data_IF_110105406514
#
_entry.id   IF_110105406514
#
_cell.length_a   1.000
_cell.length_b   1.000
_cell.length_c   1.000
_cell.angle_alpha   90.00
_cell.angle_beta   90.00
_cell.angle_gamma   90.00
#
_symmetry.space_group_name_H-M   'P 1'
#
loop_
_entity.id
_entity.type
_entity.pdbx_description
1 polymer ?
#
# COMPACT_ATOMS: atom_id res chain seq x y z
N UNK A 1 -56.66 -1.56 17.49
CA UNK A 1 -57.17 -2.11 16.75
C UNK A 1 -56.53 -2.30 15.92
N UNK A 2 -55.89 -4.05 15.79
CA UNK A 2 -55.93 -4.76 15.10
C UNK A 2 -56.14 -4.79 13.48
N UNK A 3 -55.32 -5.17 12.96
CA UNK A 3 -54.57 -6.37 12.49
C UNK A 3 -55.57 -7.76 11.88
N UNK A 4 -55.31 -7.99 10.60
CA UNK A 4 -55.88 -8.94 9.39
C UNK A 4 -54.08 -9.24 8.48
N UNK A 5 -54.01 -9.82 8.36
CA UNK A 5 -53.44 -11.21 8.05
C UNK A 5 -54.46 -12.05 7.08
N UNK A 6 -53.76 -12.49 6.54
CA UNK A 6 -53.80 -13.84 5.44
C UNK A 6 -52.65 -14.25 4.39
N UNK A 7 -51.95 -15.29 4.76
CA UNK A 7 -52.12 -16.82 5.31
C UNK A 7 -53.16 -17.42 4.17
N UNK A 8 -52.01 -18.54 3.54
CA UNK A 8 -52.54 -19.35 2.43
C UNK A 8 -51.65 -19.58 1.79
N UNK A 9 -50.97 -21.13 2.37
CA UNK A 9 -51.12 -22.58 3.00
C UNK A 9 -51.10 -23.77 1.88
N UNK A 10 -50.80 -24.64 1.89
CA UNK A 10 -49.61 -25.96 1.76
C UNK A 10 -50.51 -26.66 0.24
N UNK A 11 -49.51 -27.65 -0.27
CA UNK A 11 -49.58 -28.33 -1.13
C UNK A 11 -48.60 -29.38 -1.36
N UNK A 12 -48.32 -30.34 -0.29
CA UNK A 12 -47.39 -31.37 -0.65
C UNK A 12 -48.75 -32.49 -1.33
N UNK A 13 -48.56 -33.28 -2.21
CA UNK A 13 -48.66 -34.52 -2.47
C UNK A 13 -47.42 -35.46 -3.17
N UNK A 14 -47.56 -36.46 -3.36
CA UNK A 14 -46.35 -37.57 -3.55
C UNK A 14 -46.52 -38.43 -5.03
N UNK A 15 -46.30 -38.48 -5.49
CA UNK A 15 -46.87 -40.01 -6.75
C UNK A 15 -45.28 -40.46 -7.41
N UNK A 16 -45.23 -41.74 -7.21
CA UNK A 16 -44.19 -42.54 -7.69
C UNK A 16 -43.78 -42.75 -9.05
N UNK A 17 -42.50 -43.20 -9.58
CA UNK A 17 -42.11 -44.44 -10.17
C UNK A 17 -42.44 -43.78 -11.63
N UNK A 18 -41.40 -44.19 -12.18
CA UNK A 18 -41.02 -44.54 -13.30
C UNK A 18 -39.45 -44.50 -14.03
N UNK A 19 -38.75 -45.13 -14.39
CA UNK A 19 -37.46 -44.82 -14.84
C UNK A 19 -37.24 -44.96 -16.24
N UNK A 20 -36.79 -44.36 -16.87
CA UNK A 20 -35.94 -43.77 -18.45
C UNK A 20 -34.48 -43.31 -18.28
N UNK A 21 -33.34 -43.93 -18.59
CA UNK A 21 -31.96 -43.43 -19.29
C UNK A 21 -32.07 -42.07 -18.99
N UNK A 22 -30.58 -42.37 -18.47
CA UNK A 22 -29.43 -40.77 -18.42
C UNK A 22 -29.11 -41.42 -20.25
N UNK A 23 -29.37 -40.04 -21.21
CA UNK A 23 -27.78 -39.72 -22.08
C UNK A 23 -27.98 -38.19 -21.81
N UNK A 24 -26.83 -37.68 -22.08
CA UNK A 24 -26.19 -36.72 -22.03
C UNK A 24 -25.69 -35.69 -21.26
N UNK A 25 -24.54 -36.12 -20.55
CA UNK A 25 -23.51 -35.39 -20.51
C UNK A 25 -22.37 -35.27 -21.67
N UNK A 26 -23.06 -34.34 -22.79
CA UNK A 26 -22.56 -34.31 -23.89
C UNK A 26 -22.39 -32.36 -23.59
N UNK A 27 -21.20 -32.34 -23.22
CA UNK A 27 -20.63 -30.05 -23.88
C UNK A 27 -21.20 -29.57 -22.86
N UNK A 28 -20.88 -29.76 -21.76
CA UNK A 28 -19.92 -28.48 -21.21
C UNK A 28 -18.29 -27.99 -21.42
N UNK A 29 -18.17 -27.64 -22.74
CA UNK A 29 -17.03 -27.18 -23.12
C UNK A 29 -15.67 -26.77 -22.03
N UNK A 30 -15.41 -27.71 -22.09
CA UNK A 30 -13.82 -27.87 -20.57
C UNK A 30 -12.52 -26.41 -21.61
N UNK A 31 -13.24 -25.89 -22.78
CA UNK A 31 -12.41 -25.04 -23.54
C UNK A 31 -12.01 -23.84 -22.68
N UNK A 32 -13.14 -22.87 -21.91
CA UNK A 32 -12.92 -22.25 -20.93
C UNK A 32 -11.91 -22.19 -19.97
N UNK A 33 -11.60 -23.58 -19.23
CA UNK A 33 -10.80 -23.42 -18.30
C UNK A 33 -9.67 -23.93 -18.85
N UNK A 34 -9.18 -24.21 -19.95
CA UNK A 34 -7.62 -24.35 -20.19
C UNK A 34 -7.11 -23.12 -21.22
N UNK A 35 -8.39 -22.23 -21.30
CA UNK A 35 -7.52 -20.99 -22.09
C UNK A 35 -6.95 -19.92 -21.08
N UNK A 36 -8.06 -19.75 -20.25
CA UNK A 36 -8.17 -18.99 -18.95
C UNK A 36 -6.45 -19.07 -17.88
N UNK A 37 -6.06 -20.57 -18.13
CA UNK A 37 -5.05 -21.16 -17.33
C UNK A 37 -4.01 -21.09 -18.24
N UNK A 38 -3.65 -21.15 -19.72
CA UNK A 38 -3.07 -21.23 -20.63
C UNK A 38 -2.37 -19.00 -20.61
N UNK A 39 -3.37 -18.79 -21.05
CA UNK A 39 -3.24 -16.90 -20.36
C UNK A 39 -2.50 -16.75 -19.24
N UNK A 40 -3.13 -17.10 -17.99
CA UNK A 40 -2.56 -16.96 -16.75
C UNK A 40 -1.10 -17.72 -16.66
N UNK A 41 -0.82 -18.39 -17.67
CA UNK A 41 0.37 -19.05 -17.35
C UNK A 41 1.34 -18.42 -18.14
N UNK A 42 1.40 -17.86 -18.95
CA UNK A 42 1.69 -17.03 -19.95
C UNK A 42 2.03 -15.34 -19.33
N UNK A 43 1.28 -14.98 -18.70
CA UNK A 43 1.43 -13.42 -18.05
C UNK A 43 2.39 -13.97 -16.59
N UNK A 44 2.43 -15.52 -16.09
CA UNK A 44 3.43 -15.69 -15.17
C UNK A 44 4.66 -15.78 -15.71
N UNK A 45 4.52 -16.31 -17.09
CA UNK A 45 6.02 -16.69 -17.86
C UNK A 45 6.78 -15.16 -17.94
N UNK A 46 5.59 -14.07 -18.26
CA UNK A 46 6.39 -12.92 -18.85
C UNK A 46 6.63 -11.99 -17.48
N UNK A 47 5.84 -12.36 -15.97
CA UNK A 47 6.47 -11.51 -14.98
C UNK A 47 7.39 -12.02 -14.78
N UNK A 48 7.80 -13.51 -14.34
CA UNK A 48 8.93 -13.92 -14.20
C UNK A 48 10.25 -12.85 -15.31
N UNK A 49 10.22 -13.50 -16.70
CA UNK A 49 10.83 -12.55 -17.72
C UNK A 49 11.16 -11.57 -17.02
N UNK A 50 10.63 -10.00 -16.46
CA UNK A 50 10.93 -9.55 -15.74
C UNK A 50 11.33 -9.36 -15.01
N UNK A 51 11.74 -10.44 -13.82
CA UNK A 51 12.20 -10.39 -13.17
C UNK A 51 13.50 -10.57 -12.72
N UNK A 52 13.84 -11.88 -14.42
CA UNK A 52 15.51 -12.38 -14.96
C UNK A 52 16.07 -10.85 -15.13
N UNK A 53 15.41 -10.21 -15.90
CA UNK A 53 16.07 -9.42 -16.59
C UNK A 53 16.64 -8.41 -15.84
N UNK A 54 15.71 -8.09 -14.31
CA UNK A 54 16.20 -7.30 -13.54
C UNK A 54 17.76 -7.83 -13.16
N UNK A 55 17.43 -9.19 -12.77
CA UNK A 55 18.88 -9.72 -12.10
C UNK A 55 19.85 -9.75 -13.25
N UNK A 56 20.02 -9.78 -14.44
CA UNK A 56 20.38 -9.61 -15.57
C UNK A 56 21.17 -8.63 -15.90
N UNK A 57 20.72 -7.37 -15.54
CA UNK A 57 20.66 -6.04 -16.12
C UNK A 57 20.14 -5.88 -17.46
N UNK A 58 19.47 -6.63 -17.75
CA UNK A 58 18.91 -6.07 -19.24
C UNK A 58 17.98 -5.10 -19.12
N UNK A 59 18.22 -4.32 -19.40
CA UNK A 59 17.20 -3.27 -19.23
C UNK A 59 16.62 -3.26 -20.66
N UNK A 60 16.82 -3.35 -21.50
CA UNK A 60 16.16 -3.63 -23.34
C UNK A 60 14.60 -4.96 -22.83
N UNK A 61 15.55 -5.72 -21.90
CA UNK A 61 13.96 -6.89 -22.21
C UNK A 61 13.02 -5.80 -20.83
N UNK A 62 13.58 -5.31 -19.66
CA UNK A 62 12.42 -4.64 -18.52
C UNK A 62 11.62 -3.84 -19.41
N UNK A 63 12.70 -2.91 -20.38
CA UNK A 63 11.40 -1.76 -21.18
C UNK A 63 10.74 -2.36 -22.16
N UNK A 64 10.86 -3.28 -22.28
CA UNK A 64 9.46 -3.99 -23.60
C UNK A 64 8.50 -4.23 -22.74
N UNK A 65 8.68 -4.79 -21.32
CA UNK A 65 7.28 -5.32 -20.78
C UNK A 65 6.90 -4.04 -19.97
N UNK A 66 6.80 -2.85 -19.98
CA UNK A 66 6.60 -1.64 -19.44
C UNK A 66 5.13 -1.41 -20.49
N UNK A 67 4.89 -2.27 -21.33
CA UNK A 67 3.73 -2.07 -22.09
C UNK A 67 3.02 -3.07 -22.72
N UNK A 68 3.39 -4.31 -21.56
CA UNK A 68 2.25 -5.16 -21.27
C UNK A 68 1.17 -4.76 -21.35
N UNK A 69 0.04 -5.78 -21.84
CA UNK A 69 -1.38 -5.81 -21.31
C UNK A 69 -1.97 -6.04 -20.30
N UNK A 70 -0.79 -6.88 -19.09
CA UNK A 70 -1.05 -7.37 -17.98
C UNK A 70 -0.41 -6.54 -16.51
N UNK A 71 -1.12 -5.64 -16.13
CA UNK A 71 -0.54 -5.04 -14.74
C UNK A 71 0.39 -5.17 -14.12
N UNK A 72 0.34 -6.88 -13.63
CA UNK A 72 1.31 -7.88 -12.68
C UNK A 72 2.64 -7.75 -13.74
N UNK A 73 2.42 -7.67 -15.00
CA UNK A 73 3.77 -7.35 -15.64
C UNK A 73 4.30 -6.00 -15.91
N UNK A 74 3.52 -5.40 -15.86
CA UNK A 74 4.04 -3.80 -16.00
C UNK A 74 4.87 -3.45 -14.79
N UNK A 75 4.18 -3.78 -13.30
CA UNK A 75 4.62 -3.90 -12.26
C UNK A 75 6.06 -4.12 -11.71
N UNK A 76 6.20 -5.51 -12.48
CA UNK A 76 6.96 -6.16 -12.44
C UNK A 76 8.36 -5.66 -13.55
N UNK A 77 7.93 -5.43 -14.18
CA UNK A 77 9.11 -4.12 -15.11
C UNK A 77 9.88 -3.01 -14.65
N UNK A 78 8.53 -2.19 -13.80
CA UNK A 78 8.84 -0.87 -13.54
C UNK A 78 10.54 -1.46 -12.14
N UNK A 79 9.65 -2.74 -11.25
CA UNK A 79 10.99 -3.20 -10.66
C UNK A 79 12.28 -3.86 -10.79
N UNK A 80 12.03 -4.46 -11.84
CA UNK A 80 13.22 -4.82 -12.51
C UNK A 80 14.16 -3.87 -12.83
N UNK A 81 13.98 -2.48 -13.34
CA UNK A 81 14.45 -1.35 -13.96
C UNK A 81 15.14 -0.66 -12.59
N UNK A 82 14.29 -1.11 -11.20
CA UNK A 82 14.90 -0.53 -10.38
C UNK A 82 16.23 -1.44 -9.97
N UNK A 83 16.23 -2.98 -9.83
CA UNK A 83 16.99 -4.32 -9.33
C UNK A 83 18.36 -3.69 -10.60
N UNK A 84 18.01 -3.25 -11.79
CA UNK A 84 18.76 -2.90 -12.63
C UNK A 84 19.42 -1.94 -12.59
N UNK A 85 18.93 -1.15 -11.55
CA UNK A 85 19.33 0.44 -11.50
C UNK A 85 20.17 1.22 -12.42
N UNK A 86 18.67 1.22 -13.61
CA UNK A 86 18.30 1.68 -14.78
C UNK A 86 17.07 2.11 -14.97
N UNK A 87 16.45 2.59 -13.55
CA UNK A 87 15.26 3.46 -13.77
C UNK A 87 15.27 4.76 -13.99
N UNK A 88 14.42 5.19 -14.89
CA UNK A 88 14.39 6.90 -15.14
C UNK A 88 13.36 7.37 -14.57
N UNK A 89 12.98 8.69 -14.71
CA UNK A 89 12.02 9.42 -14.38
C UNK A 89 11.02 9.08 -15.20
N UNK A 90 11.17 9.09 -16.61
CA UNK A 90 10.09 8.79 -17.49
C UNK A 90 9.49 7.69 -17.14
N UNK A 91 9.94 6.71 -16.83
CA UNK A 91 9.94 4.99 -16.10
C UNK A 91 8.64 5.47 -15.21
N UNK A 92 8.96 6.12 -14.25
CA UNK A 92 8.21 6.25 -12.83
C UNK A 92 6.76 7.07 -13.03
N UNK A 93 7.29 8.22 -13.77
CA UNK A 93 5.63 8.97 -14.00
C UNK A 93 5.20 8.12 -15.28
N UNK A 94 5.56 7.29 -15.93
CA UNK A 94 4.75 6.25 -16.57
C UNK A 94 3.89 5.30 -15.70
N UNK A 95 4.28 5.08 -14.83
CA UNK A 95 3.57 4.15 -13.53
C UNK A 95 2.70 4.66 -13.14
N UNK A 96 3.24 5.85 -12.50
CA UNK A 96 2.31 6.83 -11.74
C UNK A 96 1.06 7.19 -12.54
N UNK A 97 1.18 7.31 -14.11
CA UNK A 97 -0.05 7.45 -14.77
C UNK A 97 -0.58 6.67 -15.34
N UNK A 98 -0.16 5.38 -15.00
CA UNK A 98 -0.92 3.96 -15.16
C UNK A 98 -2.56 4.16 -14.78
N UNK A 99 -3.03 3.64 -15.99
CA UNK A 99 -4.69 3.35 -15.77
C UNK A 99 -5.10 2.27 -14.82
N UNK A 100 -3.94 1.21 -14.62
CA UNK A 100 -4.75 0.39 -13.61
C UNK A 100 -4.19 0.82 -11.83
N UNK A 101 -4.66 1.08 -11.11
CA UNK A 101 -3.87 1.53 -9.54
C UNK A 101 -3.05 0.07 -8.56
N UNK A 102 -3.16 -0.76 -9.23
CA UNK A 102 -2.18 -1.81 -8.52
C UNK A 102 -0.92 -1.43 -9.25
N UNK A 103 -0.65 -0.73 -10.68
CA UNK A 103 0.91 0.01 -11.09
C UNK A 103 1.20 1.27 -10.32
N UNK A 104 0.22 2.11 -9.82
CA UNK A 104 0.43 3.03 -9.51
C UNK A 104 0.61 3.33 -8.34
N UNK A 105 0.04 1.90 -7.52
CA UNK A 105 0.61 1.48 -5.98
C UNK A 105 2.05 1.02 -6.11
N UNK A 106 2.47 0.31 -6.93
CA UNK A 106 3.44 -0.31 -6.74
C UNK A 106 4.67 0.33 -7.46
N UNK A 107 4.23 1.69 -8.08
CA UNK A 107 5.52 2.52 -8.37
C UNK A 107 5.44 3.55 -7.51
N UNK A 108 4.81 4.38 -6.51
CA UNK A 108 4.35 4.59 -5.61
C UNK A 108 5.52 3.95 -4.51
N UNK A 109 5.37 2.63 -4.21
CA UNK A 109 6.30 2.03 -3.30
C UNK A 109 7.51 1.83 -3.65
N UNK A 110 8.01 2.02 -5.02
CA UNK A 110 9.00 1.99 -5.48
C UNK A 110 10.21 3.17 -5.94
N UNK A 111 9.21 4.74 -5.61
CA UNK A 111 9.63 5.85 -5.29
C UNK A 111 9.62 6.31 -3.70
N UNK A 112 8.94 5.70 -2.96
CA UNK A 112 9.37 5.69 -1.47
C UNK A 112 10.42 4.91 -1.22
N UNK A 113 10.82 3.86 -1.68
CA UNK A 113 11.95 3.16 -1.69
C UNK A 113 13.34 3.83 -2.13
N UNK A 114 12.91 4.17 -3.03
CA UNK A 114 14.24 4.88 -3.43
C UNK A 114 14.47 6.40 -2.99
N UNK A 115 13.55 6.85 -2.34
CA UNK A 115 13.56 8.38 -2.00
C UNK A 115 14.29 8.25 0.13
N UNK A 116 13.88 6.86 0.38
CA UNK A 116 14.51 6.57 1.71
C UNK A 116 16.12 6.92 1.93
N UNK A 117 16.63 7.54 3.26
CA UNK A 117 17.61 7.82 2.99
C UNK A 117 18.03 6.34 3.89
N UNK A 118 19.73 5.56 3.79
CA UNK A 118 19.65 4.34 4.16
C UNK A 118 20.11 4.25 5.93
N UNK A 119 20.13 5.76 6.42
CA UNK A 119 19.79 5.82 8.09
C UNK A 119 18.86 6.16 8.92
N UNK A 120 17.55 5.51 9.48
CA UNK A 120 17.36 6.48 10.43
C UNK A 120 15.89 6.46 10.57
N UNK A 121 14.83 4.97 10.23
CA UNK A 121 14.03 5.41 10.67
C UNK A 121 13.54 3.90 11.10
N UNK A 122 13.08 3.53 12.21
CA UNK A 122 11.89 2.28 12.41
C UNK A 122 10.80 2.07 11.35
N UNK A 123 10.88 0.92 10.66
CA UNK A 123 9.51 0.88 9.95
C UNK A 123 8.56 0.90 10.98
N UNK A 124 7.44 2.05 10.39
CA UNK A 124 6.62 2.08 10.86
C UNK A 124 5.68 0.82 10.70
N UNK A 125 5.35 -0.17 11.27
CA UNK A 125 4.29 -1.15 11.34
C UNK A 125 3.88 -2.12 9.79
N UNK A 126 5.03 -2.24 9.68
CA UNK A 126 4.50 -2.71 8.02
C UNK A 126 3.66 -1.56 6.78
N UNK A 127 4.18 -2.08 6.57
CA UNK A 127 3.76 -1.24 4.73
C UNK A 127 2.40 -1.63 4.52
N UNK A 128 1.14 -0.47 3.98
CA UNK A 128 -0.01 -1.38 4.03
C UNK A 128 -0.49 -2.25 2.73
N UNK A 129 0.58 -2.80 1.97
CA UNK A 129 0.44 -3.88 1.28
C UNK A 129 0.69 -5.26 2.30
N UNK A 130 0.59 -5.21 2.72
CA UNK A 130 0.86 -6.43 4.04
C UNK A 130 -0.25 -7.05 4.68
N UNK A 131 -1.11 -6.26 4.64
CA UNK A 131 -2.28 -6.66 5.14
C UNK A 131 -3.32 -7.55 4.76
N UNK A 132 -2.99 -8.42 3.60
CA UNK A 132 -4.27 -8.65 2.51
C UNK A 132 -3.18 -10.35 2.05
N UNK A 133 -1.95 -10.85 2.33
CA UNK A 133 -1.52 -11.63 1.34
C UNK A 133 -0.77 -12.34 2.44
N UNK A 134 -0.68 -13.08 3.77
CA UNK A 134 0.10 -14.40 4.15
C UNK A 134 -0.83 -15.27 5.21
N UNK A 135 -0.71 -16.42 4.60
CA UNK A 135 -1.07 -17.93 5.36
C UNK A 135 0.63 -17.96 6.17
N UNK A 136 0.12 -18.18 7.79
CA UNK A 136 1.41 -19.16 7.94
C UNK A 136 2.77 -19.11 7.59
N UNK A 137 3.76 -19.06 8.13
CA UNK A 137 4.98 -19.00 8.78
C UNK A 137 6.20 -18.53 9.70
N UNK A 138 6.29 -20.16 9.96
CA UNK A 138 6.77 -20.68 11.44
C UNK A 138 8.49 -20.20 11.65
N UNK A 139 9.03 -19.50 12.53
CA UNK A 139 10.15 -19.32 12.68
C UNK A 139 11.27 -20.10 12.44
N UNK A 140 12.80 -19.66 11.92
CA UNK A 140 13.63 -19.82 13.05
C UNK A 140 14.77 -19.11 12.68
N UNK A 141 15.64 -19.20 13.73
CA UNK A 141 17.06 -19.63 13.68
C UNK A 141 18.20 -18.70 13.41
N UNK A 142 19.16 -18.36 13.87
CA UNK A 142 20.29 -18.14 13.74
C UNK A 142 20.94 -16.85 12.87
N UNK A 143 21.32 -15.68 13.94
CA UNK A 143 21.86 -14.96 13.80
C UNK A 143 23.25 -14.90 12.92
N UNK A 144 23.95 -15.00 11.83
CA UNK A 144 25.06 -14.43 11.42
C UNK A 144 25.29 -13.59 11.12
N UNK A 145 26.01 -12.87 11.57
CA UNK A 145 26.72 -11.41 11.45
C UNK A 145 27.45 -11.49 10.55
N UNK A 146 26.57 -10.37 9.56
CA UNK A 146 27.67 -9.94 8.08
C UNK A 146 28.18 -8.74 8.61
N UNK A 147 29.36 -9.17 8.49
CA UNK A 147 30.49 -7.91 8.49
C UNK A 147 29.61 -6.37 8.02
N UNK A 148 29.53 -5.25 8.57
CA UNK A 148 29.20 -3.88 7.71
C UNK A 148 30.76 -3.30 6.61
N UNK A 149 30.25 -3.15 5.64
CA UNK A 149 31.11 -2.79 4.42
C UNK A 149 30.84 -0.87 4.98
N UNK A 150 32.27 -0.78 5.51
CA UNK A 150 33.35 0.79 5.21
C UNK A 150 31.73 1.84 5.27
N UNK A 151 31.57 2.47 6.05
CA UNK A 151 31.17 4.52 6.02
C UNK A 151 31.76 5.27 5.10
N UNK A 152 32.72 5.02 4.21
CA UNK A 152 33.57 5.94 3.83
C UNK A 152 33.59 6.37 2.46
N UNK A 153 32.57 5.13 1.63
CA UNK A 153 31.90 5.66 0.04
C UNK A 153 30.81 6.71 0.07
N UNK A 154 31.54 7.73 -0.14
CA UNK A 154 30.69 9.25 -0.67
C UNK A 154 29.21 8.80 -0.89
N UNK A 155 28.33 9.94 -0.74
CA UNK A 155 26.87 10.47 -1.30
C UNK A 155 26.94 10.18 -3.18
N UNK A 156 27.15 9.35 -3.82
CA UNK A 156 26.82 9.46 -5.26
C UNK A 156 25.42 8.99 -4.93
N UNK A 157 24.89 10.33 -5.94
CA UNK A 157 23.50 10.08 -5.96
C UNK A 157 23.43 9.23 -6.93
N UNK A 158 22.53 8.09 -6.24
CA UNK A 158 21.78 6.76 -7.18
C UNK A 158 21.40 7.88 -8.63
N UNK A 159 21.35 7.29 -9.70
CA UNK A 159 20.37 7.59 -10.70
C UNK A 159 19.21 7.40 -10.30
N UNK A 160 18.72 6.23 -9.86
CA UNK A 160 17.30 6.14 -8.94
C UNK A 160 16.74 7.12 -7.62
N UNK A 161 17.46 7.35 -7.26
CA UNK A 161 16.97 8.67 -6.18
C UNK A 161 16.50 10.04 -6.73
N UNK A 162 17.31 10.01 -7.78
CA UNK A 162 17.19 11.57 -8.82
C UNK A 162 15.99 10.94 -9.12
N UNK A 163 15.86 10.35 -10.47
CA UNK A 163 14.78 9.49 -11.31
C UNK A 163 13.59 9.51 -10.11
N UNK A 164 13.60 9.40 -8.28
CA UNK A 164 12.43 9.24 -8.26
C UNK A 164 12.43 10.81 -7.23
N UNK A 165 12.87 11.51 -7.45
CA UNK A 165 12.76 12.94 -6.38
C UNK A 165 12.18 13.71 -7.68
N UNK A 166 12.46 13.26 -9.20
CA UNK A 166 12.02 14.08 -10.11
C UNK A 166 10.28 13.75 -10.34
N UNK A 167 10.37 12.53 -9.75
CA UNK A 167 8.75 12.35 -10.23
C UNK A 167 7.96 12.74 -9.34
N UNK A 168 7.00 13.46 -9.27
CA UNK A 168 5.89 14.36 -8.50
C UNK A 168 4.80 12.80 -8.31
N UNK A 169 4.80 13.17 -6.98
CA UNK A 169 3.65 11.58 -6.39
C UNK A 169 2.20 12.74 -5.92
N UNK A 170 2.59 13.84 -5.44
CA UNK A 170 1.44 14.77 -5.26
C UNK A 170 0.12 14.52 -5.88
N UNK A 171 0.15 14.31 -7.03
CA UNK A 171 -1.27 14.11 -7.76
C UNK A 171 -2.07 12.89 -7.20
N UNK A 172 -1.62 11.95 -6.85
CA UNK A 172 -1.72 10.86 -6.10
C UNK A 172 -2.30 10.55 -4.83
N UNK A 173 -2.42 11.67 -4.42
CA UNK A 173 -3.18 11.88 -2.97
C UNK A 173 -4.84 12.15 -3.48
N UNK A 174 -4.97 12.57 -4.58
CA UNK A 174 -6.43 12.46 -4.82
C UNK A 174 -6.70 11.52 -6.09
N UNK A 175 -6.10 10.71 -5.76
CA UNK A 175 -6.42 9.38 -6.90
C UNK A 175 -8.18 9.18 -6.34
N UNK A 176 -8.87 8.50 -7.73
CA UNK A 176 -10.07 7.88 -7.25
C UNK A 176 -9.78 6.60 -6.42
N UNK A 177 -9.25 5.88 -6.22
CA UNK A 177 -9.02 4.32 -5.65
C UNK A 177 -8.14 4.81 -3.69
N UNK A 178 -8.82 4.66 -3.33
CA UNK A 178 -8.17 5.27 -1.39
C UNK A 178 -7.01 4.39 -1.20
N UNK A 179 -6.80 3.23 -2.43
CA UNK A 179 -5.73 2.26 -1.96
C UNK A 179 -4.78 2.85 -2.60
N UNK A 180 -4.77 3.92 -3.88
CA UNK A 180 -3.57 4.36 -3.99
C UNK A 180 -3.22 5.78 -3.53
N UNK A 181 -4.32 6.50 -2.80
CA UNK A 181 -4.50 7.63 -1.94
C UNK A 181 -3.25 7.01 -0.30
N UNK A 182 -3.79 5.90 0.10
CA UNK A 182 -3.39 5.35 1.23
C UNK A 182 -1.37 5.68 0.37
N UNK A 183 -0.49 4.88 -0.45
CA UNK A 183 0.52 4.41 -0.33
C UNK A 183 0.94 5.98 -0.63
N UNK A 184 0.32 6.68 -1.73
CA UNK A 184 0.65 7.94 -1.84
C UNK A 184 1.17 8.71 -0.81
N UNK A 185 -0.02 8.70 0.76
CA UNK A 185 0.42 9.35 1.64
C UNK A 185 1.74 8.89 2.23
N UNK A 186 1.93 7.87 2.24
CA UNK A 186 2.97 7.02 2.93
C UNK A 186 4.18 7.31 1.96
N UNK A 187 3.98 7.77 0.98
CA UNK A 187 5.26 7.98 -0.02
C UNK A 187 6.05 9.26 -0.22
N UNK A 188 4.64 10.48 0.28
CA UNK A 188 4.75 11.68 0.81
C UNK A 188 5.78 11.68 2.06
N UNK A 189 5.73 10.90 3.18
CA UNK A 189 6.40 10.99 4.20
C UNK A 189 7.87 10.01 4.13
N UNK A 190 7.97 9.54 3.13
CA UNK A 190 9.37 8.92 3.14
C UNK A 190 10.27 9.82 1.98
N UNK A 191 9.53 11.01 1.85
CA UNK A 191 10.65 11.76 0.76
C UNK A 191 10.96 13.05 1.63
N UNK A 192 12.54 13.31 1.53
CA UNK A 192 13.39 14.48 2.08
C UNK A 192 14.06 15.17 0.71
N UNK A 193 13.39 16.05 0.52
CA UNK A 193 12.89 16.93 1.19
C UNK A 193 11.09 16.86 1.05
N UNK A 194 9.94 16.76 1.54
CA UNK A 194 9.30 17.17 1.33
C UNK A 194 8.23 17.55 0.52
N UNK A 195 7.77 17.21 -0.54
CA UNK A 195 7.22 17.85 -2.04
C UNK A 195 6.28 18.96 -1.58
N UNK A 196 6.16 20.09 -2.06
CA UNK A 196 5.41 21.36 -2.09
C UNK A 196 3.83 21.07 -2.39
N UNK A 197 3.45 21.07 -0.80
CA UNK A 197 2.24 21.39 -1.23
C UNK A 197 1.66 19.77 -0.35
N UNK A 198 2.21 19.09 -0.08
CA UNK A 198 2.35 17.79 0.74
C UNK A 198 1.51 17.90 1.99
N UNK A 199 2.00 18.55 2.60
CA UNK A 199 2.18 18.84 3.97
C UNK A 199 0.27 19.51 4.22
N UNK A 200 -0.42 20.99 3.11
CA UNK A 200 -1.76 21.08 3.00
C UNK A 200 -2.43 19.93 2.52
N UNK A 201 -1.93 18.92 1.69
CA UNK A 201 -2.99 18.42 0.99
C UNK A 201 -3.17 17.04 2.29
N UNK A 202 -2.09 16.35 2.92
CA UNK A 202 -2.12 15.42 3.60
C UNK A 202 -2.80 16.18 4.46
N UNK A 203 -3.05 17.15 5.55
CA UNK A 203 -3.65 17.58 6.44
C UNK A 203 -5.57 17.76 6.02
N UNK A 204 -5.20 17.85 4.78
CA UNK A 204 -6.81 17.90 4.04
C UNK A 204 -7.52 16.28 4.05
N UNK A 205 -6.48 15.33 4.11
CA UNK A 205 -7.09 13.91 3.98
C UNK A 205 -7.42 13.59 5.62
N UNK A 206 -6.41 13.81 6.25
CA UNK A 206 -6.69 13.47 7.92
C UNK A 206 -7.31 13.96 8.41
N UNK A 207 -7.99 14.95 8.08
CA UNK A 207 -9.08 15.64 8.45
C UNK A 207 -10.62 15.13 8.10
N UNK A 208 -10.23 15.07 7.06
CA UNK A 208 -12.18 14.68 5.98
C UNK A 208 -12.09 13.33 4.88
N UNK A 209 -10.83 12.69 5.18
CA UNK A 209 -11.46 11.66 3.76
C UNK A 209 -12.11 10.18 4.41
N UNK A 210 -13.28 10.05 4.24
CA UNK A 210 -14.55 8.74 4.42
C UNK A 210 -13.42 7.52 4.98
N UNK A 211 -12.50 6.82 3.98
CA UNK A 211 -11.58 6.14 4.42
C UNK A 211 -10.76 6.41 5.72
N UNK A 212 -10.70 5.71 6.94
CA UNK A 212 -9.63 5.88 7.61
C UNK A 212 -8.19 5.80 7.72
N UNK A 213 -8.07 4.57 6.53
CA UNK A 213 -7.04 3.86 6.35
C UNK A 213 -6.15 5.14 5.92
N UNK A 214 -6.73 5.92 4.78
CA UNK A 214 -6.44 7.22 4.31
C UNK A 214 -6.23 8.25 5.55
N UNK A 215 -6.64 8.36 6.11
CA UNK A 215 -6.68 9.39 7.04
C UNK A 215 -5.15 8.97 8.33
N UNK A 216 -5.55 7.44 8.13
CA UNK A 216 -3.85 7.04 9.28
C UNK A 216 -2.66 7.25 8.81
N UNK A 217 -3.13 6.71 7.04
CA UNK A 217 -1.42 7.59 6.22
C UNK A 217 -1.43 8.72 6.09
N UNK A 218 -2.41 9.38 6.16
CA UNK A 218 -1.97 10.87 6.04
C UNK A 218 -1.46 11.54 7.74
N UNK A 219 -2.04 11.17 8.64
CA UNK A 219 -1.68 11.46 9.86
C UNK A 219 0.07 11.01 10.19
N UNK A 220 0.41 9.38 9.48
CA UNK A 220 1.55 9.34 10.15
C UNK A 220 2.68 9.90 8.75
N UNK A 221 2.71 10.21 7.64
CA UNK A 221 2.95 10.89 6.77
C UNK A 221 3.64 12.61 7.28
N UNK A 222 2.34 13.53 7.99
CA UNK A 222 2.44 14.42 8.46
C UNK A 222 3.38 14.52 9.67
N UNK A 223 3.16 13.36 10.69
CA UNK A 223 4.29 12.80 11.40
C UNK A 223 5.80 12.67 11.18
N UNK A 224 5.92 11.77 10.02
CA UNK A 224 7.13 11.85 8.90
C UNK A 224 7.82 12.79 8.93
N UNK A 225 7.12 14.10 8.27
CA UNK A 225 7.44 15.47 7.65
C UNK A 225 8.23 16.10 8.79
N UNK A 226 7.17 15.75 9.99
CA UNK A 226 7.24 16.62 10.97
C UNK A 226 7.21 18.36 10.89
N UNK A 227 6.38 18.89 9.78
CA UNK A 227 6.72 20.24 9.53
C UNK A 227 5.19 21.26 10.48
N UNK A 228 5.38 21.80 11.11
CA UNK A 228 4.46 22.69 12.23
C UNK A 228 2.94 22.57 11.39
N UNK A 229 3.02 22.91 10.30
CA UNK A 229 1.26 23.10 9.50
C UNK A 229 0.68 22.21 9.33
N UNK A 230 1.40 20.91 9.18
CA UNK A 230 0.57 19.50 9.72
C UNK A 230 0.59 19.78 11.19
N UNK A 231 0.55 19.75 12.26
CA UNK A 231 0.68 19.84 13.49
C UNK A 231 -1.18 19.67 13.85
N UNK A 232 -1.75 21.02 13.55
CA UNK A 232 -3.30 21.06 13.55
C UNK A 232 -4.16 19.46 13.38
N UNK A 233 -3.59 19.00 12.11
CA UNK A 233 -4.50 17.94 11.75
C UNK A 233 -3.99 16.88 12.46
N UNK A 234 -3.26 16.67 13.12
CA UNK A 234 -2.50 15.79 13.91
C UNK A 234 -2.97 15.67 15.27
N UNK A 235 -3.35 16.96 15.95
CA UNK A 235 -4.21 17.00 17.09
C UNK A 235 -5.59 16.56 16.92
N UNK A 236 -5.87 16.94 15.67
CA UNK A 236 -7.54 16.51 15.41
C UNK A 236 -7.56 14.87 15.16
N UNK A 237 -6.66 14.56 14.84
CA UNK A 237 -6.94 12.90 14.36
C UNK A 237 -6.64 12.16 15.92
N UNK A 238 -6.19 12.90 17.10
CA UNK A 238 -6.16 12.02 18.50
C UNK A 238 -7.44 11.59 18.88
N UNK A 239 -8.73 12.45 18.06
CA UNK A 239 -10.01 12.52 18.65
C UNK A 239 -10.84 11.02 17.91
N UNK A 240 -10.00 10.54 16.78
CA UNK A 240 -10.86 10.00 15.46
C UNK A 240 -10.85 8.35 16.17
N UNK A 241 -11.38 7.56 15.55
CA UNK A 241 -11.08 6.28 15.95
C UNK A 241 -9.78 5.20 16.46
N UNK A 242 -9.98 3.93 17.05
CA UNK A 242 -8.60 3.82 17.66
C UNK A 242 -7.85 3.59 16.81
N UNK A 243 -7.39 3.01 15.78
CA UNK A 243 -6.00 2.75 14.95
C UNK A 243 -5.99 4.02 14.25
N UNK A 244 -6.69 4.90 14.20
CA UNK A 244 -6.01 6.37 13.74
C UNK A 244 -5.45 7.22 14.97
N UNK A 245 -6.32 6.96 15.95
CA UNK A 245 -5.68 7.74 17.28
C UNK A 245 -4.18 7.19 17.90
N UNK A 246 -4.44 6.21 17.69
CA UNK A 246 -2.95 5.09 17.83
C UNK A 246 -1.57 6.26 17.10
N UNK A 247 -2.04 6.21 15.70
CA UNK A 247 -1.03 6.77 14.71
C UNK A 247 -1.05 8.03 15.10
N UNK A 248 -2.10 8.95 15.39
CA UNK A 248 -1.86 10.49 15.99
C UNK A 248 -0.94 10.27 16.91
N UNK A 249 -0.73 9.47 17.89
CA UNK A 249 0.01 9.89 19.13
C UNK A 249 1.64 9.69 18.62
N UNK A 250 1.36 8.87 18.30
CA UNK A 250 2.69 8.48 17.14
C UNK A 250 3.50 9.25 16.63
N UNK A 251 2.50 9.98 15.63
CA UNK A 251 3.00 10.42 14.72
C UNK A 251 3.30 12.54 15.56
N UNK A 252 2.57 12.45 17.23
CA UNK A 252 3.35 13.45 17.59
C UNK A 252 4.99 13.75 18.07
N UNK A 253 5.42 12.74 17.39
CA UNK A 253 6.61 12.56 18.38
C UNK A 253 8.02 13.85 18.23
N UNK A 254 7.65 14.12 16.89
CA UNK A 254 8.61 15.49 16.32
C UNK A 254 8.17 16.48 16.63
N UNK A 255 6.80 16.60 17.36
CA UNK A 255 6.44 17.91 17.65
C UNK A 255 6.65 18.91 19.17
N UNK A 256 6.66 19.49 19.52
CA UNK A 256 6.19 20.33 20.18
C UNK A 256 5.49 21.00 21.41
N UNK A 257 5.03 21.43 22.41
CA UNK A 257 3.97 22.62 22.90
C UNK A 257 3.05 22.05 23.88
N UNK A 258 2.33 23.24 24.37
CA UNK A 258 1.03 22.55 25.27
C UNK A 258 0.14 21.53 24.81
N UNK A 259 0.06 21.94 23.71
CA UNK A 259 -1.34 21.39 22.63
C UNK A 259 -0.43 19.78 22.64
N UNK A 260 0.17 19.74 22.64
CA UNK A 260 1.13 18.07 22.17
C UNK A 260 1.05 17.32 23.42
N UNK A 261 1.14 18.18 24.37
CA UNK A 261 1.55 17.44 25.78
C UNK A 261 -0.03 17.22 26.31
N UNK A 262 -0.51 18.46 26.28
CA UNK A 262 -2.38 17.60 26.49
C UNK A 262 -2.66 16.16 25.54
N UNK A 263 -2.55 16.67 24.51
CA UNK A 263 -3.13 15.32 23.74
C UNK A 263 -2.39 13.80 24.49
N UNK A 264 -1.14 14.27 24.68
CA UNK A 264 -0.26 13.06 25.40
C UNK A 264 -1.16 12.73 26.13
N UNK A 265 -0.99 13.50 27.25
CA UNK A 265 -1.79 13.13 28.70
C UNK A 265 -2.83 12.78 28.71
N UNK A 266 -3.98 12.77 27.54
CA UNK A 266 -5.12 12.54 27.29
C UNK A 266 -5.45 11.00 27.11
N UNK A 267 -4.04 11.14 25.79
CA UNK A 267 -3.67 9.87 25.22
C UNK A 267 -3.75 8.47 26.39
N UNK A 268 -2.46 8.77 27.36
CA UNK A 268 -2.30 7.90 28.50
C UNK A 268 -3.54 7.21 29.18
N UNK A 269 -5.16 8.09 29.09
CA UNK A 269 -6.21 7.72 29.55
C UNK A 269 -6.92 7.05 28.44
N UNK A 270 -6.51 6.79 27.43
CA UNK A 270 -7.62 6.37 26.20
C UNK A 270 -8.16 4.86 26.42
N UNK A 271 -9.25 5.08 25.88
CA UNK A 271 -10.17 3.67 26.29
C UNK A 271 -9.41 2.29 25.80
N UNK A 272 -8.83 2.72 24.08
CA UNK A 272 -7.91 1.44 24.06
C UNK A 272 -6.42 1.41 24.63
N UNK A 273 -5.83 0.46 24.69
CA UNK A 273 -4.99 0.10 25.26
C UNK A 273 -3.68 0.78 24.40
N UNK A 274 -3.61 0.06 23.45
CA UNK A 274 -2.48 0.95 22.25
C UNK A 274 -2.62 1.92 21.85
N UNK A 275 -3.33 2.94 22.30
CA UNK A 275 -3.22 4.47 22.17
C UNK A 275 -2.37 4.94 23.64
N UNK A 276 -2.81 3.90 24.70
CA UNK A 276 -2.15 4.30 26.28
C UNK A 276 -0.50 4.07 26.22
N UNK A 277 -0.41 2.81 25.60
CA UNK A 277 1.28 2.09 25.20
C UNK A 277 1.98 3.65 24.71
N UNK A 278 1.23 3.80 23.41
CA UNK A 278 1.75 4.92 22.41
C UNK A 278 1.86 6.24 22.98
N UNK A 279 1.48 6.48 24.07
CA UNK A 279 1.76 7.35 24.53
C UNK A 279 2.76 7.45 26.09
N UNK A 280 2.52 6.39 26.44
CA UNK A 280 3.63 5.79 27.38
C UNK A 280 5.15 5.42 26.45
N UNK A 281 5.41 5.10 25.47
CA UNK A 281 6.62 5.18 24.64
C UNK A 281 7.01 6.55 24.62
N UNK A 282 6.36 7.91 24.72
CA UNK A 282 6.54 9.15 24.07
C UNK A 282 6.90 9.99 25.12
N UNK A 283 6.64 9.63 26.71
CA UNK A 283 6.66 10.47 27.36
C UNK A 283 7.10 10.02 28.80
#
# INVERSE_FOLDING_TARGET
>A
MANERGAGDAGRADARRAGAGDPGDAGRTGAGRTDAGRAGADVAARRRTAVVAGHERDETAARRLLGDEDPSVRAAALGALVLAEAVRAADLAGGLADPVPSVRRRTLELVAALSADPVGGDPPDEAPAARLARPGREAPGSRQEREAPDSGQAREARPGREAALASSVLPLLDDADPSVVEVAAWACGERVPPEAGAVARLATLATGHDDALVREAAVAALGAIGDPAGLPAVLAACRDKATVRRRAVLALAPFDGPEVDAALRAALEDRDWQVRQAAEDLT
#
